data_IF_096192130929
#
_entry.id   IF_096192130929
#
_cell.length_a   1.000
_cell.length_b   1.000
_cell.length_c   1.000
_cell.angle_alpha   90.00
_cell.angle_beta   90.00
_cell.angle_gamma   90.00
#
_symmetry.space_group_name_H-M   'P 1'
#
loop_
_entity.id
_entity.type
_entity.pdbx_description
1 polymer ?
#
# COMPACT_ATOMS: atom_id res chain seq x y z
N UNK A 1 -9.52 -15.15 8.07
CA UNK A 1 -9.73 -13.79 9.02
C UNK A 1 -8.41 -13.13 8.43
N UNK A 2 -8.03 -11.93 8.50
CA UNK A 2 -7.35 -10.99 8.30
C UNK A 2 -7.34 -10.22 9.73
N UNK A 3 -6.32 -10.54 10.63
CA UNK A 3 -6.10 -9.73 11.67
C UNK A 3 -5.03 -8.55 11.54
N UNK A 4 -5.88 -7.09 12.14
CA UNK A 4 -4.47 -6.20 12.16
C UNK A 4 -4.27 -6.31 13.82
N UNK A 5 -3.15 -6.74 13.71
CA UNK A 5 -2.84 -6.56 15.12
C UNK A 5 -1.59 -5.57 15.40
N UNK A 6 -1.89 -4.07 16.30
CA UNK A 6 -1.38 -3.12 16.61
C UNK A 6 -0.80 -3.02 18.17
N UNK A 7 0.40 -3.52 18.46
CA UNK A 7 0.62 -3.83 19.96
C UNK A 7 0.65 -2.28 20.65
N UNK A 8 0.63 -2.24 22.28
CA UNK A 8 0.98 -1.45 22.77
C UNK A 8 2.10 -0.78 22.89
N UNK A 9 2.59 0.38 22.12
CA UNK A 9 4.09 0.86 21.84
C UNK A 9 4.16 2.36 22.57
N UNK A 10 4.70 2.83 23.21
CA UNK A 10 5.11 4.26 23.61
C UNK A 10 5.85 4.45 22.26
N UNK A 11 5.61 5.24 21.48
CA UNK A 11 6.54 6.02 20.43
C UNK A 11 7.75 6.56 21.04
N UNK A 12 8.95 6.90 20.80
CA UNK A 12 9.68 7.82 21.27
C UNK A 12 9.18 8.85 20.54
N UNK A 13 9.14 10.10 20.91
CA UNK A 13 9.45 11.56 20.35
C UNK A 13 10.28 12.02 19.46
N UNK A 14 9.51 12.23 18.42
CA UNK A 14 10.82 13.13 17.09
C UNK A 14 12.05 13.52 17.79
N UNK A 15 13.37 13.78 17.44
CA UNK A 15 14.57 13.69 18.31
C UNK A 15 14.75 14.76 18.47
N UNK A 16 13.67 16.40 17.98
CA UNK A 16 14.12 17.57 18.73
C UNK A 16 12.54 17.69 19.91
N UNK A 17 11.52 16.89 19.59
CA UNK A 17 10.38 17.31 20.12
C UNK A 17 10.49 17.45 21.48
N UNK A 18 10.05 18.02 22.41
CA UNK A 18 9.72 18.17 24.14
C UNK A 18 8.19 17.20 24.24
N UNK A 19 7.57 17.35 23.24
CA UNK A 19 6.13 16.84 23.06
C UNK A 19 6.46 15.50 23.27
N UNK A 20 5.71 14.43 23.50
CA UNK A 20 4.89 13.21 23.42
C UNK A 20 3.87 12.50 23.00
N UNK A 21 3.61 12.73 22.01
CA UNK A 21 2.30 12.34 21.37
C UNK A 21 2.28 10.88 22.34
N UNK A 22 1.00 10.69 23.19
CA UNK A 22 0.53 9.33 23.17
C UNK A 22 -0.46 9.10 22.58
N UNK A 23 -0.66 8.04 22.03
CA UNK A 23 -1.41 7.35 21.01
C UNK A 23 -1.99 6.07 21.42
N UNK A 24 -3.36 6.15 21.41
CA UNK A 24 -3.86 4.68 21.80
C UNK A 24 -4.18 3.81 20.91
N UNK A 25 -3.25 2.87 20.92
CA UNK A 25 -3.73 1.46 19.48
C UNK A 25 -5.24 1.22 19.57
N UNK A 26 -5.63 1.00 18.74
CA UNK A 26 -6.88 -0.08 18.56
C UNK A 26 -6.76 -0.84 17.71
N UNK A 27 -7.55 -2.03 18.15
CA UNK A 27 -7.94 -3.32 17.00
C UNK A 27 -9.02 -3.62 16.42
N UNK A 28 -8.81 -4.03 15.20
CA UNK A 28 -9.79 -4.08 14.23
C UNK A 28 -9.93 -5.11 13.77
N UNK A 29 -10.67 -6.10 14.08
CA UNK A 29 -10.51 -7.59 13.24
C UNK A 29 -11.88 -7.11 11.92
N UNK A 30 -11.55 -7.11 10.98
CA UNK A 30 -12.49 -7.32 9.78
C UNK A 30 -12.39 -9.12 9.06
N UNK A 31 -13.55 -8.95 9.37
CA UNK A 31 -14.24 -10.25 8.27
C UNK A 31 -14.14 -10.40 6.92
N UNK A 32 -13.41 -11.09 6.63
CA UNK A 32 -12.67 -11.64 5.49
C UNK A 32 -13.18 -12.98 4.38
N UNK A 33 -14.30 -13.13 3.62
CA UNK A 33 -13.97 -14.60 3.38
C UNK A 33 -12.67 -15.29 2.34
N UNK A 34 -12.23 -16.03 3.00
CA UNK A 34 -10.72 -16.72 2.40
C UNK A 34 -10.83 -16.46 0.96
N UNK A 35 -10.23 -16.32 0.57
CA UNK A 35 -10.13 -15.83 -1.31
C UNK A 35 -8.88 -16.73 -1.94
N UNK A 36 -8.86 -17.85 -2.35
CA UNK A 36 -7.74 -18.98 -2.36
C UNK A 36 -6.48 -18.20 -3.59
N UNK A 37 -7.31 -17.26 -4.07
CA UNK A 37 -6.35 -16.36 -5.20
C UNK A 37 -4.78 -15.26 -4.19
N UNK A 38 -5.67 -15.12 -2.27
CA UNK A 38 -4.45 -14.54 -2.01
C UNK A 38 -3.94 -15.52 -0.80
N UNK A 39 -3.71 -16.77 -1.07
CA UNK A 39 -3.31 -17.52 -0.06
C UNK A 39 -1.85 -17.25 0.01
N UNK A 40 -1.19 -17.53 1.52
CA UNK A 40 0.16 -17.59 1.54
C UNK A 40 0.92 -16.39 1.30
N UNK A 41 0.29 -14.93 0.81
CA UNK A 41 0.69 -13.90 0.61
C UNK A 41 0.87 -13.22 1.91
N UNK A 42 1.53 -12.26 2.07
CA UNK A 42 2.03 -10.97 2.81
C UNK A 42 1.05 -9.41 2.22
N UNK A 43 0.77 -9.01 3.49
CA UNK A 43 0.44 -7.70 3.78
C UNK A 43 1.69 -7.03 3.59
N UNK A 44 1.82 -5.57 2.99
CA UNK A 44 3.04 -4.37 2.78
C UNK A 44 2.61 -3.26 3.73
N UNK A 45 1.56 -2.61 3.25
CA UNK A 45 1.16 -1.40 3.53
C UNK A 45 -0.46 -1.58 3.63
N UNK A 46 -0.81 -0.18 4.40
CA UNK A 46 -1.74 -0.03 5.16
C UNK A 46 -2.33 1.59 5.12
N UNK A 47 -3.12 2.26 4.76
CA UNK A 47 -3.35 3.60 4.84
C UNK A 47 -5.21 3.42 4.61
N UNK A 48 -5.60 4.49 5.91
CA UNK A 48 -7.06 5.20 5.73
C UNK A 48 -7.42 6.30 4.30
N UNK A 49 -7.93 5.98 3.65
CA UNK A 49 -8.23 7.83 2.82
C UNK A 49 -9.63 7.17 2.53
N UNK A 50 -10.91 8.64 3.17
CA UNK A 50 -12.05 9.03 2.60
C UNK A 50 -12.62 8.04 3.30
N UNK A 51 -12.60 7.58 4.38
CA UNK A 51 -13.17 6.14 4.75
C UNK A 51 -13.06 4.62 4.37
N UNK A 52 -12.32 5.12 3.17
CA UNK A 52 -12.11 3.67 2.87
C UNK A 52 -10.43 3.01 3.32
N UNK A 53 -10.44 2.05 3.72
CA UNK A 53 -9.26 1.41 3.69
C UNK A 53 -8.49 0.62 2.77
N UNK A 54 -7.23 1.04 2.38
CA UNK A 54 -6.81 0.23 1.44
C UNK A 54 -5.29 -0.18 1.58
N UNK A 55 -5.10 -1.51 1.62
CA UNK A 55 -4.43 -2.27 2.16
C UNK A 55 -3.47 -3.31 1.32
N UNK A 56 -2.20 -2.73 0.54
CA UNK A 56 -1.66 -3.65 -0.28
C UNK A 56 -1.14 -4.69 0.34
N UNK A 57 -1.11 -5.83 -0.60
CA UNK A 57 -0.84 -7.51 -0.82
C UNK A 57 -0.27 -7.89 -1.90
N UNK A 58 0.69 -8.92 -1.63
CA UNK A 58 1.15 -9.77 -2.31
C UNK A 58 0.59 -11.38 -2.36
N UNK A 59 0.20 -12.03 -3.48
CA UNK A 59 0.00 -13.38 -3.66
C UNK A 59 0.89 -14.33 -3.94
N UNK A 60 0.98 -15.21 -4.77
CA UNK A 60 2.17 -16.57 -5.16
C UNK A 60 2.18 -15.35 -6.58
N UNK A 61 0.84 -15.04 -7.30
CA UNK A 61 0.75 -14.65 -8.89
C UNK A 61 1.04 -13.39 -8.92
N UNK A 62 0.52 -13.10 -7.77
CA UNK A 62 0.54 -11.04 -8.07
C UNK A 62 0.20 -10.19 -6.93
N UNK A 63 0.22 -9.08 -7.15
CA UNK A 63 0.40 -7.75 -6.15
C UNK A 63 -0.50 -7.47 -6.25
N UNK A 64 -1.67 -7.09 -4.91
CA UNK A 64 -2.91 -6.36 -5.13
C UNK A 64 -3.07 -5.46 -3.60
N UNK A 65 -4.25 -4.43 -4.25
CA UNK A 65 -5.16 -3.99 -3.09
C UNK A 65 -6.31 -4.69 -2.66
N UNK A 66 -6.95 -5.05 -1.40
CA UNK A 66 -7.57 -5.03 -0.40
C UNK A 66 -8.37 -3.90 0.06
N UNK A 67 -9.88 -3.30 -0.56
CA UNK A 67 -10.47 -2.63 -0.82
C UNK A 67 -12.06 -2.74 1.00
N UNK A 68 -11.69 -1.45 1.62
CA UNK A 68 -12.80 -1.98 2.73
C UNK A 68 -13.15 -0.18 3.06
N UNK A 69 -15.01 -0.33 3.04
CA UNK A 69 -15.18 0.49 3.15
C UNK A 69 -15.64 0.83 4.53
N UNK A 70 -15.87 1.85 5.38
CA UNK A 70 -16.41 1.95 6.57
C UNK A 70 -17.59 2.44 6.49
N UNK A 71 -18.12 1.77 7.24
CA UNK A 71 -19.88 2.03 7.10
C UNK A 71 -20.45 1.84 7.95
N UNK A 72 -21.20 2.23 9.10
CA UNK A 72 -22.09 2.42 10.30
C UNK A 72 -21.09 2.00 11.54
N UNK A 73 -19.64 2.53 11.43
CA UNK A 73 -19.03 2.35 12.34
C UNK A 73 -17.77 0.78 12.40
N UNK A 74 -18.17 0.66 11.09
CA UNK A 74 -17.36 -0.87 10.84
C UNK A 74 -16.82 -1.00 9.41
N UNK A 75 -15.70 -1.58 9.18
CA UNK A 75 -14.96 -1.99 8.16
C UNK A 75 -15.69 -2.99 6.93
N UNK A 76 -16.21 -2.67 6.24
CA UNK A 76 -16.83 -3.57 5.02
C UNK A 76 -15.94 -3.94 3.52
N UNK A 77 -15.39 -5.74 3.54
CA UNK A 77 -14.93 -5.30 2.52
C UNK A 77 -15.63 -5.27 1.19
N UNK A 78 -14.85 -4.76 0.52
CA UNK A 78 -15.38 -4.08 -1.36
C UNK A 78 -15.00 -5.22 -2.24
N UNK A 79 -13.74 -5.62 -2.15
CA UNK A 79 -12.90 -6.56 -3.36
C UNK A 79 -11.47 -6.38 -3.47
N UNK A 80 -11.03 -6.71 -3.88
CA UNK A 80 -9.44 -7.06 -4.64
C UNK A 80 -9.04 -6.15 -5.64
N UNK A 81 -8.14 -5.33 -6.07
CA UNK A 81 -7.95 -4.61 -7.21
C UNK A 81 -6.66 -5.45 -7.46
N UNK A 82 -6.20 -6.37 -8.48
CA UNK A 82 -5.39 -6.62 -9.13
C UNK A 82 -4.30 -5.77 -9.35
N UNK A 83 -2.94 -5.71 -9.14
CA UNK A 83 -2.16 -4.56 -9.58
C UNK A 83 -0.95 -5.20 -10.62
N UNK A 84 0.09 -5.51 -10.63
CA UNK A 84 0.62 -6.46 -11.77
C UNK A 84 0.76 -7.96 -11.43
N UNK A 85 1.05 -8.79 -12.27
CA UNK A 85 1.17 -10.24 -12.44
C UNK A 85 2.70 -10.44 -12.48
N UNK A 86 3.33 -11.70 -12.43
CA UNK A 86 4.84 -11.87 -12.37
C UNK A 86 5.27 -11.28 -14.05
N UNK A 87 6.60 -10.37 -13.50
CA UNK A 87 7.57 -10.85 -12.55
C UNK A 87 7.24 -9.76 -11.26
N UNK A 88 6.37 -8.67 -11.57
CA UNK A 88 6.02 -8.04 -10.59
C UNK A 88 5.24 -8.16 -9.42
N UNK A 89 4.70 -9.28 -9.17
CA UNK A 89 4.30 -9.35 -7.88
C UNK A 89 4.15 -9.41 -6.69
N UNK A 90 5.35 -8.40 -6.12
CA UNK A 90 5.31 -7.57 -4.76
C UNK A 90 5.00 -6.52 -4.80
N UNK A 91 4.27 -6.10 -3.88
CA UNK A 91 3.86 -4.99 -3.65
C UNK A 91 3.92 -3.75 -1.96
N UNK A 92 5.65 -4.09 -2.52
CA UNK A 92 6.23 -3.55 -1.16
C UNK A 92 6.17 -2.15 -0.72
N UNK A 93 6.12 -1.02 -1.72
CA UNK A 93 6.31 0.11 -1.87
C UNK A 93 4.88 0.59 -1.52
N UNK A 94 4.56 1.68 -0.71
CA UNK A 94 3.17 1.95 -0.19
C UNK A 94 2.90 3.21 0.36
N UNK A 95 2.53 4.55 -0.77
CA UNK A 95 1.60 5.29 0.63
C UNK A 95 0.46 6.57 -0.70
N UNK A 96 -0.45 6.55 0.35
CA UNK A 96 -1.34 7.53 0.04
C UNK A 96 -1.40 8.69 0.53
N UNK A 97 -1.04 10.02 -0.61
CA UNK A 97 -1.23 11.17 -0.31
C UNK A 97 -2.06 11.91 -1.39
N UNK A 98 -2.58 13.37 -0.44
CA UNK A 98 -3.77 13.75 -1.59
C UNK A 98 -4.71 12.31 -2.12
N UNK A 99 -5.24 12.29 -3.19
CA UNK A 99 -5.85 12.08 -4.19
C UNK A 99 -4.87 10.70 -4.69
N UNK A 100 -3.88 10.70 -4.08
CA UNK A 100 -2.97 9.67 -4.98
C UNK A 100 -2.33 8.75 -4.31
N UNK A 101 -2.36 7.27 -4.68
CA UNK A 101 -1.80 5.97 -4.20
C UNK A 101 -0.52 6.03 -5.57
N UNK A 102 0.85 6.51 -4.70
CA UNK A 102 1.86 5.11 -4.71
C UNK A 102 2.32 3.96 -4.60
N UNK A 103 2.63 3.78 -5.42
CA UNK A 103 2.78 1.29 -4.93
C UNK A 103 3.83 1.41 -5.89
N UNK A 104 5.18 0.61 -5.02
CA UNK A 104 6.05 -0.02 -5.90
C UNK A 104 6.16 -1.48 -5.82
N UNK A 105 5.71 -2.00 -7.12
CA UNK A 105 5.95 -3.42 -7.50
C UNK A 105 7.40 -3.91 -7.92
N UNK A 106 7.58 -5.19 -6.95
CA UNK A 106 8.83 -5.37 -7.30
C UNK A 106 9.05 -6.67 -7.78
N UNK A 107 9.98 -7.13 -8.72
CA UNK A 107 10.24 -8.63 -9.14
C UNK A 107 10.83 -9.41 -8.08
N UNK A 108 10.44 -10.51 -6.90
CA UNK A 108 11.09 -11.05 -5.91
C UNK A 108 11.75 -11.83 -5.92
N UNK A 109 12.04 -12.24 -7.33
CA UNK A 109 13.29 -13.46 -8.26
C UNK A 109 14.27 -12.60 -8.52
N UNK A 110 14.32 -11.93 -9.68
CA UNK A 110 15.33 -11.25 -10.30
C UNK A 110 16.06 -9.86 -9.50
N UNK A 111 14.83 -9.30 -8.81
CA UNK A 111 15.42 -8.07 -7.77
C UNK A 111 16.09 -7.41 -8.60
N UNK A 112 15.91 -6.82 -9.89
CA UNK A 112 16.52 -5.76 -11.53
C UNK A 112 15.90 -4.77 -11.83
N UNK A 113 13.90 -5.15 -11.35
CA UNK A 113 13.47 -4.10 -12.09
C UNK A 113 12.15 -3.83 -10.93
N UNK A 114 11.84 -2.89 -10.73
CA UNK A 114 10.56 -2.27 -10.18
C UNK A 114 9.82 -1.65 -10.99
N UNK A 115 8.35 -1.30 -11.07
CA UNK A 115 7.24 -0.79 -11.24
C UNK A 115 7.06 0.39 -10.67
N UNK A 116 7.24 1.54 -10.54
CA UNK A 116 6.22 2.37 -9.64
C UNK A 116 4.95 2.94 -10.15
N UNK A 117 3.57 2.35 -9.74
CA UNK A 117 2.52 3.04 -10.23
C UNK A 117 1.33 4.13 -9.48
N UNK A 118 0.69 5.08 -10.09
CA UNK A 118 0.26 6.10 -9.35
C UNK A 118 -1.29 5.92 -9.86
N UNK A 119 -1.70 5.97 -8.73
CA UNK A 119 -3.79 5.25 -8.72
C UNK A 119 -4.19 6.78 -8.70
N UNK A 120 -4.83 7.40 -8.77
CA UNK A 120 -5.62 8.20 -8.58
C UNK A 120 -7.12 7.55 -7.72
N UNK A 121 -7.24 7.78 -6.13
CA UNK A 121 -7.92 7.50 -5.02
C UNK A 121 -9.15 8.12 -5.13
N UNK A 122 -9.01 9.37 -5.88
CA UNK A 122 -10.09 10.54 -5.35
C UNK A 122 -11.89 9.75 -5.75
N UNK A 123 -12.10 8.51 -6.14
CA UNK A 123 -13.57 7.64 -6.56
C UNK A 123 -12.72 6.27 -6.96
N UNK A 124 -14.20 5.42 -5.93
CA UNK A 124 -14.33 4.15 -6.08
C UNK A 124 -13.37 3.38 -7.98
N UNK A 125 -14.29 4.12 -9.07
CA UNK A 125 -14.19 4.12 -10.19
C UNK A 125 -12.43 4.36 -10.84
N UNK A 126 -12.30 5.63 -10.57
CA UNK A 126 -10.87 5.93 -10.63
C UNK A 126 -9.89 4.83 -9.87
N UNK A 127 -9.82 4.30 -8.42
CA UNK A 127 -9.32 3.51 -7.70
C UNK A 127 -9.34 1.88 -8.72
N UNK A 128 -10.54 1.62 -9.25
CA UNK A 128 -10.62 0.44 -9.76
C UNK A 128 -10.07 0.49 -10.70
N UNK A 129 -9.99 1.64 -11.77
CA UNK A 129 -9.14 1.87 -12.84
C UNK A 129 -7.97 1.44 -13.19
N UNK A 130 -7.48 1.65 -14.41
CA UNK A 130 -5.88 1.25 -14.96
C UNK A 130 -5.17 2.38 -14.08
N UNK A 131 -4.20 2.29 -13.79
CA UNK A 131 -3.37 3.07 -13.03
C UNK A 131 -2.98 4.45 -13.86
N UNK A 132 -2.69 5.75 -13.66
CA UNK A 132 -2.57 6.93 -13.80
C UNK A 132 -1.07 6.87 -14.98
N UNK A 133 -0.50 6.81 -14.27
CA UNK A 133 1.01 6.83 -14.08
C UNK A 133 1.69 5.29 -13.99
N UNK A 134 2.88 4.85 -15.16
CA UNK A 134 3.62 3.91 -14.21
C UNK A 134 4.90 4.23 -14.97
N UNK A 135 5.90 4.25 -14.21
CA UNK A 135 7.19 4.45 -14.52
C UNK A 135 8.30 2.92 -13.58
N UNK A 136 8.81 2.16 -15.27
CA UNK A 136 9.61 1.42 -14.85
C UNK A 136 10.92 1.32 -14.80
N UNK A 137 11.79 0.49 -13.92
CA UNK A 137 12.87 0.98 -13.13
C UNK A 137 13.60 -0.36 -13.27
N UNK A 138 15.17 -0.23 -13.58
CA UNK A 138 15.78 -1.22 -14.09
C UNK A 138 17.34 -0.90 -13.34
N UNK A 139 17.58 -1.82 -12.97
CA UNK A 139 19.20 -1.49 -12.31
C UNK A 139 19.67 -2.86 -12.22
N UNK A 140 21.08 -2.75 -11.76
CA UNK A 140 21.85 -3.65 -10.95
C UNK A 140 21.16 -4.77 -9.93
N UNK A 141 21.28 -5.65 -9.45
CA UNK A 141 20.79 -6.45 -8.63
C UNK A 141 20.62 -5.89 -7.00
N UNK A 142 19.36 -5.52 -6.49
CA UNK A 142 18.84 -4.93 -5.81
C UNK A 142 19.00 -3.32 -5.46
N UNK A 143 19.32 -2.65 -7.16
CA UNK A 143 19.61 -1.42 -7.02
C UNK A 143 18.21 -0.69 -7.60
N UNK A 144 17.20 -1.71 -7.66
CA UNK A 144 16.19 -1.09 -8.30
C UNK A 144 15.01 -1.37 -8.16
N UNK A 145 14.93 -2.14 -6.85
CA UNK A 145 13.87 -2.19 -5.71
C UNK A 145 12.92 -0.96 -5.64
N UNK A 146 11.79 -1.05 -5.13
CA UNK A 146 10.94 -0.39 -4.96
C UNK A 146 9.95 -0.45 -3.30
N UNK A 147 10.36 -0.82 -2.40
CA UNK A 147 9.93 -1.67 -1.33
C UNK A 147 9.55 -0.15 -0.50
N UNK A 148 9.98 0.66 -0.81
CA UNK A 148 9.79 1.79 0.22
C UNK A 148 9.35 3.16 -1.16
N UNK A 149 8.54 4.08 -1.05
CA UNK A 149 7.74 5.14 -1.70
C UNK A 149 7.35 6.17 -0.83
N UNK A 150 8.16 7.40 -1.70
CA UNK A 150 6.76 8.48 -0.61
C UNK A 150 6.82 9.25 -2.07
N UNK A 151 5.36 9.97 -1.90
CA UNK A 151 4.52 10.66 -2.67
C UNK A 151 4.32 12.17 -1.81
N UNK A 152 5.28 13.37 -2.46
CA UNK A 152 4.69 14.71 -2.07
C UNK A 152 3.80 15.12 -3.39
N UNK A 153 2.78 15.83 -3.15
CA UNK A 153 2.06 17.00 -4.41
C UNK A 153 2.64 17.79 -4.01
N UNK A 154 3.34 18.81 -4.84
CA UNK A 154 3.51 20.07 -4.46
C UNK A 154 2.85 20.88 -5.76
N UNK A 155 1.69 21.64 -5.74
CA UNK A 155 1.14 22.69 -6.87
C UNK A 155 0.54 21.76 -7.71
N UNK A 156 0.92 21.50 -9.08
CA UNK A 156 0.43 20.79 -10.16
C UNK A 156 2.26 19.88 -10.46
N UNK A 157 2.67 19.49 -9.33
CA UNK A 157 3.81 18.73 -9.53
C UNK A 157 4.56 17.29 -8.48
N UNK A 158 4.42 15.80 -8.52
CA UNK A 158 4.40 15.50 -7.66
C UNK A 158 6.18 15.28 -7.70
N UNK A 159 6.76 15.22 -6.55
CA UNK A 159 7.59 14.47 -5.85
C UNK A 159 8.26 12.99 -5.45
N UNK A 160 8.36 12.19 -6.03
CA UNK A 160 8.13 10.74 -6.08
C UNK A 160 9.76 10.39 -5.26
N UNK A 161 9.89 9.83 -4.21
CA UNK A 161 10.86 9.36 -3.47
C UNK A 161 10.72 7.98 -3.48
N UNK A 162 11.72 6.80 -3.91
CA UNK A 162 11.89 5.75 -3.85
C UNK A 162 12.91 5.21 -3.53
N UNK A 163 12.82 4.60 -2.34
CA UNK A 163 13.42 3.45 -1.50
C UNK A 163 14.12 2.24 -2.19
N UNK A 164 15.58 1.56 -1.99
CA UNK A 164 15.98 0.24 -3.10
C UNK A 164 16.46 -0.44 -1.94
#
# INVERSE_FOLDING_TARGET
MLEFVALRATSQPLPDGEETLTVEAQSISIPVKTDVQIQGGHLQGVQLFNGTLIVSGSSKDFGYLGLFQLLGGDFRFLGLKKLAADPFNHAGGFQVSDNWLAIGLEDPVGKRASVIQLIDVSSFEKLSGPPVYSLKRQGEFKRSTAGAVALLKRNDHFLLAVGS
#
